data_IF_525278805119
#
_entry.id   IF_525278805119
#
_cell.length_a   1.000
_cell.length_b   1.000
_cell.length_c   1.000
_cell.angle_alpha   90.00
_cell.angle_beta   90.00
_cell.angle_gamma   90.00
#
_symmetry.space_group_name_H-M   'P 1'
#
loop_
_entity.id
_entity.type
_entity.pdbx_description
1 polymer ?
#
# COMPACT_ATOMS: atom_id res chain seq x y z
N UNK A 1 3.47 3.98 4.72
CA UNK A 1 3.75 4.62 5.82
C UNK A 1 4.17 3.77 6.55
N UNK A 2 5.73 4.27 7.29
CA UNK A 2 6.42 4.23 8.58
C UNK A 2 5.62 3.47 9.77
N UNK A 3 4.40 4.34 10.07
CA UNK A 3 3.67 3.93 11.60
C UNK A 3 3.10 2.44 12.03
N UNK A 4 2.93 1.65 10.62
CA UNK A 4 2.07 0.26 10.48
C UNK A 4 3.16 -0.38 11.93
N UNK A 5 4.78 -0.50 10.74
CA UNK A 5 5.34 -1.30 11.77
C UNK A 5 5.84 -0.67 13.11
N UNK A 6 5.91 0.72 13.65
CA UNK A 6 6.65 1.27 14.35
C UNK A 6 5.65 0.35 15.49
N UNK A 7 3.85 0.66 15.17
CA UNK A 7 2.79 0.33 16.31
C UNK A 7 2.72 -0.73 16.35
N UNK A 8 3.27 -1.80 15.75
CA UNK A 8 3.67 -3.48 15.86
C UNK A 8 4.32 -3.60 17.12
N UNK A 9 5.54 -2.83 16.61
CA UNK A 9 6.76 -3.09 17.43
C UNK A 9 6.52 -2.97 18.60
N UNK A 10 6.18 -1.69 19.14
CA UNK A 10 5.48 -0.65 20.21
C UNK A 10 4.64 -2.11 21.32
N UNK A 11 3.63 -2.30 20.43
CA UNK A 11 2.74 -3.37 21.19
C UNK A 11 3.26 -4.40 21.32
N UNK A 12 4.14 -5.24 20.61
CA UNK A 12 4.97 -6.71 21.17
C UNK A 12 5.76 -6.34 22.47
N UNK A 13 6.60 -5.21 22.34
CA UNK A 13 7.68 -4.94 23.17
C UNK A 13 7.07 -4.68 24.41
N UNK A 14 5.73 -4.10 24.58
CA UNK A 14 4.72 -3.71 26.02
C UNK A 14 4.04 -4.63 26.37
N UNK A 15 3.57 -5.79 25.25
CA UNK A 15 3.52 -7.34 26.40
C UNK A 15 4.54 -8.42 26.96
N UNK A 16 5.79 -8.33 26.18
CA UNK A 16 6.84 -8.61 26.63
C UNK A 16 7.46 -8.24 27.88
N UNK A 17 7.61 -6.61 27.95
CA UNK A 17 8.04 -5.92 29.45
C UNK A 17 6.57 -6.52 30.44
N UNK A 18 5.29 -6.83 30.31
CA UNK A 18 4.25 -7.18 31.24
C UNK A 18 4.29 -8.71 31.53
N UNK A 19 5.42 -9.68 30.78
CA UNK A 19 5.39 -10.75 31.27
C UNK A 19 5.00 -11.88 30.83
N UNK A 20 4.38 -11.51 29.28
CA UNK A 20 3.63 -12.53 28.53
C UNK A 20 4.67 -13.43 28.09
N UNK A 21 4.30 -14.60 27.95
CA UNK A 21 4.75 -15.58 27.10
C UNK A 21 4.94 -15.23 25.67
N UNK A 22 6.15 -15.70 25.03
CA UNK A 22 6.30 -15.24 23.75
C UNK A 22 5.53 -15.78 22.74
N UNK A 23 5.07 -16.61 23.30
CA UNK A 23 3.78 -17.38 22.43
C UNK A 23 2.69 -16.71 22.01
N UNK A 24 2.11 -16.23 23.66
CA UNK A 24 1.33 -15.88 23.65
C UNK A 24 1.12 -14.04 23.00
N UNK A 25 2.23 -13.23 23.17
CA UNK A 25 2.34 -12.17 22.95
C UNK A 25 2.33 -12.22 21.19
N UNK A 26 2.59 -13.21 20.80
CA UNK A 26 2.25 -13.07 19.39
C UNK A 26 0.81 -13.03 18.73
N UNK A 27 -0.04 -14.32 19.62
CA UNK A 27 -1.67 -13.83 19.02
C UNK A 27 -2.08 -12.89 19.67
N UNK A 28 -2.29 -12.35 20.74
CA UNK A 28 -2.82 -10.92 21.20
C UNK A 28 -2.29 -9.69 20.41
N UNK A 29 -1.10 -9.37 19.74
CA UNK A 29 -0.88 -8.79 18.80
C UNK A 29 -1.39 -9.21 17.78
N UNK A 30 -1.62 -10.34 17.04
CA UNK A 30 -2.33 -10.17 15.70
C UNK A 30 -3.94 -10.31 16.12
N UNK A 31 -4.66 -10.73 17.34
CA UNK A 31 -6.00 -10.11 17.84
C UNK A 31 -5.79 -8.23 17.73
N UNK A 32 -5.02 -7.47 17.67
CA UNK A 32 -4.77 -6.42 18.27
C UNK A 32 -4.84 -5.89 16.74
N UNK A 33 -4.02 -6.18 15.83
CA UNK A 33 -3.63 -5.88 14.41
C UNK A 33 -5.61 -6.38 13.55
N UNK A 34 -5.84 -7.14 13.99
CA UNK A 34 -7.51 -7.39 13.57
C UNK A 34 -8.19 -6.91 13.65
N UNK A 35 -8.34 -6.18 14.98
CA UNK A 35 -8.66 -5.46 15.77
C UNK A 35 -9.05 -4.21 14.59
N UNK A 36 -7.98 -3.35 14.84
CA UNK A 36 -7.85 -2.21 13.84
C UNK A 36 -8.15 -2.34 12.75
N UNK A 37 -8.08 -3.58 12.34
CA UNK A 37 -8.31 -3.51 10.33
C UNK A 37 -9.98 -3.44 10.70
N UNK A 38 -10.72 -4.64 11.57
CA UNK A 38 -12.24 -4.37 11.56
C UNK A 38 -12.38 -2.68 11.95
N UNK A 39 -11.77 -2.06 12.71
CA UNK A 39 -12.18 -0.74 12.83
C UNK A 39 -12.20 0.35 12.14
N UNK A 40 -10.69 -0.27 11.29
CA UNK A 40 -10.57 0.92 10.35
C UNK A 40 -11.55 0.87 8.94
N UNK A 41 -12.30 -0.48 8.97
CA UNK A 41 -13.06 -0.87 7.61
C UNK A 41 -14.72 -0.66 8.44
N UNK A 42 -15.00 -0.51 9.84
CA UNK A 42 -16.43 0.14 10.12
C UNK A 42 -16.01 1.53 10.05
N UNK A 43 -14.99 2.06 10.12
CA UNK A 43 -14.61 3.75 9.36
C UNK A 43 -14.75 3.90 7.97
N UNK A 44 -13.96 3.05 7.19
CA UNK A 44 -14.28 3.33 5.83
C UNK A 44 -15.82 3.45 5.30
N UNK A 45 -16.71 2.51 5.94
CA UNK A 45 -17.88 2.05 5.89
C UNK A 45 -18.65 3.71 6.19
N UNK A 46 -18.25 3.97 7.02
CA UNK A 46 -18.82 5.42 7.63
C UNK A 46 -18.90 6.49 6.87
N UNK A 47 -17.19 6.33 5.91
CA UNK A 47 -16.91 7.50 4.62
C UNK A 47 -18.35 7.60 3.99
N UNK A 48 -19.08 8.27 3.95
CA UNK A 48 -20.45 8.21 3.03
C UNK A 48 -19.52 9.67 1.99
N UNK A 49 -19.86 9.52 0.70
CA UNK A 49 -20.04 10.33 -0.44
C UNK A 49 -20.63 11.69 -0.07
N UNK A 50 -19.89 13.01 0.00
CA UNK A 50 -19.69 14.26 0.05
C UNK A 50 -20.96 14.37 -0.55
N UNK A 51 -22.21 15.75 0.13
CA UNK A 51 -23.29 15.69 -0.41
C UNK A 51 -22.99 16.92 -1.37
N UNK A 52 -24.05 16.82 -2.21
CA UNK A 52 -23.95 17.77 -3.48
C UNK A 52 -24.06 18.88 -3.39
N UNK A 53 -24.54 19.69 -2.12
CA UNK A 53 -24.22 20.97 -1.56
C UNK A 53 -22.64 21.57 -1.72
N UNK A 54 -21.69 20.75 -1.18
CA UNK A 54 -20.65 21.06 -1.20
C UNK A 54 -19.51 20.86 -2.95
N UNK A 55 -20.44 20.56 -4.23
CA UNK A 55 -19.81 20.57 -5.12
C UNK A 55 -20.09 21.95 -5.60
N UNK A 56 -19.18 22.71 -6.12
CA UNK A 56 -19.41 23.58 -6.85
C UNK A 56 -20.87 23.86 -8.33
N UNK A 57 -21.42 24.71 -8.27
CA UNK A 57 -22.39 24.91 -8.82
C UNK A 57 -21.56 24.69 -10.74
N UNK A 58 -22.37 24.29 -11.15
CA UNK A 58 -22.36 23.92 -13.18
C UNK A 58 -21.50 25.42 -13.51
N UNK A 59 -21.94 26.46 -13.22
CA UNK A 59 -21.23 27.66 -13.35
C UNK A 59 -20.43 28.03 -12.82
N UNK A 60 -19.74 27.78 -11.70
CA UNK A 60 -18.58 27.90 -10.90
C UNK A 60 -17.76 27.00 -11.55
N UNK A 61 -17.87 26.00 -11.46
CA UNK A 61 -16.85 24.27 -12.36
C UNK A 61 -16.36 24.98 -13.40
N UNK A 62 -17.50 24.98 -14.46
CA UNK A 62 -16.69 25.96 -15.60
C UNK A 62 -16.23 27.38 -15.70
N UNK A 63 -16.47 28.07 -14.65
CA UNK A 63 -15.24 29.34 -14.66
C UNK A 63 -13.67 28.65 -14.31
N UNK A 64 -13.81 28.00 -13.17
CA UNK A 64 -12.69 27.38 -12.87
C UNK A 64 -12.23 26.45 -13.38
N UNK A 65 -12.97 25.69 -14.05
CA UNK A 65 -12.11 24.74 -15.50
C UNK A 65 -11.63 25.59 -16.00
N UNK A 66 -12.34 27.04 -16.80
CA UNK A 66 -11.84 28.25 -17.56
C UNK A 66 -10.45 28.76 -17.10
N UNK A 67 -10.47 28.96 -15.82
CA UNK A 67 -9.49 29.69 -15.14
C UNK A 67 -8.27 28.47 -14.88
N UNK A 68 -8.39 27.11 -14.92
CA UNK A 68 -7.58 26.09 -14.44
C UNK A 68 -6.77 25.35 -15.83
N UNK A 69 -7.80 25.85 -16.71
CA UNK A 69 -7.27 25.56 -18.10
C UNK A 69 -6.47 26.30 -18.79
N UNK A 70 -6.31 27.16 -18.37
CA UNK A 70 -5.35 28.33 -18.90
C UNK A 70 -4.17 28.00 -18.66
N UNK A 71 -3.34 27.01 -17.41
CA UNK A 71 -2.36 27.25 -17.51
C UNK A 71 -1.38 25.69 -17.03
N UNK A 72 -1.77 25.18 -17.60
CA UNK A 72 -1.10 23.88 -17.58
C UNK A 72 -2.02 22.17 -18.59
N UNK A 73 -3.17 22.09 -19.20
CA UNK A 73 -3.29 21.00 -19.43
C UNK A 73 -4.31 21.22 -20.77
N UNK A 74 -3.40 21.16 -21.80
CA UNK A 74 -4.37 20.37 -23.40
C UNK A 74 -5.18 19.33 -22.96
N UNK A 75 -6.43 19.32 -22.91
CA UNK A 75 -7.07 18.40 -22.79
C UNK A 75 -7.22 17.58 -24.39
N UNK A 76 -6.20 17.67 -25.42
CA UNK A 76 -6.01 17.03 -26.19
C UNK A 76 -4.33 15.71 -25.84
N UNK A 77 -3.86 16.10 -24.62
CA UNK A 77 -3.17 14.98 -24.37
C UNK A 77 -3.14 14.15 -23.60
N UNK A 78 -3.83 12.76 -24.24
CA UNK A 78 -3.88 11.96 -23.46
C UNK A 78 -2.62 11.76 -23.17
N UNK A 79 -3.44 11.20 -21.26
CA UNK A 79 -2.08 10.67 -20.67
C UNK A 79 -2.06 8.84 -20.91
N UNK A 80 -1.91 9.07 -21.88
CA UNK A 80 -1.52 7.18 -22.52
C UNK A 80 0.24 7.62 -22.54
N UNK A 81 0.39 6.86 -21.17
CA UNK A 81 1.97 6.94 -20.90
C UNK A 81 2.21 5.34 -21.78
N UNK A 82 2.72 6.34 -22.95
CA UNK A 82 3.29 5.59 -23.85
C UNK A 82 5.10 5.37 -23.63
N UNK A 83 5.16 3.94 -22.80
CA UNK A 83 6.15 3.62 -22.77
C UNK A 83 7.16 4.34 -23.63
N UNK A 84 8.33 4.51 -23.87
CA UNK A 84 9.09 4.46 -24.67
C UNK A 84 10.29 3.54 -24.78
N UNK A 85 9.72 3.05 -26.31
CA UNK A 85 10.45 1.89 -26.94
C UNK A 85 11.92 1.49 -26.19
N UNK A 86 12.93 2.39 -26.20
CA UNK A 86 13.90 2.04 -25.70
C UNK A 86 13.90 2.15 -24.05
N UNK A 87 13.05 2.27 -23.68
CA UNK A 87 12.98 2.21 -22.09
C UNK A 87 12.83 0.33 -21.67
N UNK A 88 12.68 -0.49 -22.14
CA UNK A 88 12.43 -1.50 -22.61
C UNK A 88 13.80 -2.59 -22.22
N UNK A 89 14.83 -2.43 -21.99
CA UNK A 89 15.69 -3.02 -22.18
C UNK A 89 16.25 -2.50 -20.70
N UNK A 90 15.69 -1.28 -19.96
CA UNK A 90 16.29 -0.87 -18.75
C UNK A 90 15.21 -1.41 -17.60
N UNK A 91 13.66 -1.41 -18.45
CA UNK A 91 12.59 -2.23 -17.41
C UNK A 91 12.73 -3.42 -17.38
N UNK A 92 13.97 -4.42 -17.96
CA UNK A 92 14.08 -5.54 -17.59
C UNK A 92 15.36 -5.49 -17.30
N UNK A 93 16.39 -4.84 -17.13
CA UNK A 93 17.35 -4.74 -15.99
C UNK A 93 17.00 -4.82 -14.58
N UNK A 94 16.12 -3.81 -14.86
CA UNK A 94 15.28 -3.15 -13.44
C UNK A 94 14.60 -4.79 -12.91
N UNK A 95 13.84 -5.44 -13.54
CA UNK A 95 13.07 -6.59 -13.41
C UNK A 95 13.82 -7.50 -12.62
N UNK A 96 14.99 -7.84 -13.65
CA UNK A 96 16.08 -8.87 -13.34
C UNK A 96 16.72 -8.66 -12.05
N UNK A 97 17.21 -7.22 -11.51
CA UNK A 97 17.64 -6.97 -10.85
C UNK A 97 16.74 -6.95 -9.75
N UNK A 98 15.55 -7.37 -9.04
CA UNK A 98 14.73 -6.97 -8.27
C UNK A 98 13.85 -9.24 -8.50
N UNK A 99 14.23 -9.34 -9.68
CA UNK A 99 13.16 -10.62 -9.82
C UNK A 99 14.62 -12.01 -8.97
N UNK A 100 15.96 -11.70 -9.22
CA UNK A 100 17.12 -12.60 -9.28
C UNK A 100 17.30 -13.17 -8.04
N UNK A 101 17.41 -11.67 -6.97
CA UNK A 101 17.53 -12.28 -5.48
C UNK A 101 16.11 -12.98 -5.17
N UNK A 102 15.19 -12.40 -5.58
CA UNK A 102 13.85 -13.18 -5.64
C UNK A 102 13.71 -14.50 -5.59
N UNK A 103 13.95 -15.03 -6.47
CA UNK A 103 13.80 -16.03 -7.02
C UNK A 103 15.17 -16.87 -6.41
N UNK A 104 16.61 -16.46 -5.88
CA UNK A 104 16.65 -17.29 -5.04
C UNK A 104 16.49 -17.21 -3.34
N UNK A 105 15.98 -16.83 -3.04
CA UNK A 105 15.21 -16.70 -1.77
C UNK A 105 14.32 -17.95 -2.00
N UNK A 106 13.50 -18.06 -2.98
CA UNK A 106 12.14 -18.58 -2.99
C UNK A 106 13.05 -20.29 -2.83
N UNK A 107 14.27 -20.35 -3.77
CA UNK A 107 14.59 -21.29 -3.81
C UNK A 107 15.29 -22.03 -2.88
N UNK A 108 15.98 -21.19 -1.88
CA UNK A 108 16.56 -21.26 -0.96
C UNK A 108 15.39 -21.66 0.18
N UNK A 109 14.24 -21.79 0.38
CA UNK A 109 13.55 -21.56 0.94
C UNK A 109 13.11 -23.37 0.79
N UNK A 110 12.92 -23.53 -0.57
CA UNK A 110 12.08 -24.57 -0.98
C UNK A 110 13.02 -25.46 -1.22
N UNK A 111 14.46 -25.88 -0.62
CA UNK A 111 15.38 -26.59 -0.72
C UNK A 111 15.54 -26.99 0.75
N UNK A 112 15.48 -26.03 1.81
CA UNK A 112 15.71 -26.09 3.27
C UNK A 112 14.15 -26.35 3.64
N UNK A 113 13.40 -26.12 3.27
CA UNK A 113 11.49 -27.07 3.07
C UNK A 113 11.80 -28.95 3.36
N UNK A 114 12.40 -28.81 1.73
CA UNK A 114 12.78 -30.23 1.07
C UNK A 114 13.13 -31.55 2.05
N UNK A 115 14.46 -30.94 2.72
CA UNK A 115 15.09 -31.69 3.68
C UNK A 115 14.52 -31.77 5.55
N UNK A 116 13.47 -31.45 5.12
CA UNK A 116 11.91 -31.59 6.52
C UNK A 116 11.45 -32.29 6.16
N UNK A 117 11.18 -32.93 4.97
CA UNK A 117 10.44 -34.01 4.38
C UNK A 117 10.95 -35.04 4.07
N UNK A 118 12.40 -35.59 4.08
CA UNK A 118 13.19 -36.79 3.78
C UNK A 118 13.99 -37.03 5.44
#
# INVERSE_FOLDING_TARGET
GVLGPVLVNYLREYQLSIGVERAAAYDITLYILAGLLVLGFICNLLVRPVADKYFMTDAQLAAEQALGHDKGADASTSLEWKAASGSLPLVIAAWLAVGIPLLWGVWVTVQKTAVLFH
#
